data_IF_135961673021
#
_entry.id   IF_135961673021
#
_cell.length_a   1.000
_cell.length_b   1.000
_cell.length_c   1.000
_cell.angle_alpha   90.00
_cell.angle_beta   90.00
_cell.angle_gamma   90.00
#
_symmetry.space_group_name_H-M   'P 1'
#
loop_
_entity.id
_entity.type
_entity.pdbx_description
1 polymer ?
#
# COMPACT_ATOMS: atom_id res chain seq x y z
N UNK A 1 -6.72 -5.87 56.37
CA UNK A 1 -6.61 -7.00 54.74
C UNK A 1 -5.04 -7.86 55.63
N UNK A 2 -5.91 -9.34 55.79
CA UNK A 2 -5.19 -10.19 56.31
C UNK A 2 -4.45 -10.66 54.82
N UNK A 3 -2.83 -11.62 55.59
CA UNK A 3 -1.79 -11.83 54.86
C UNK A 3 -2.21 -12.50 53.35
N UNK A 4 -3.55 -13.93 54.11
CA UNK A 4 -4.55 -14.44 53.01
C UNK A 4 -4.77 -13.53 51.79
N UNK A 5 -5.31 -12.35 52.17
CA UNK A 5 -5.72 -11.50 51.01
C UNK A 5 -5.10 -10.91 50.04
N UNK A 6 -3.73 -10.36 50.77
CA UNK A 6 -2.54 -9.80 49.88
C UNK A 6 -2.21 -11.06 49.09
N UNK A 7 -2.08 -12.26 49.65
CA UNK A 7 -1.30 -13.01 48.31
C UNK A 7 -2.39 -13.51 47.37
N UNK A 8 -3.65 -13.43 47.93
CA UNK A 8 -4.50 -13.20 46.94
C UNK A 8 -4.87 -12.37 45.79
N UNK A 9 -4.83 -10.98 46.06
CA UNK A 9 -4.72 -10.19 45.20
C UNK A 9 -3.49 -10.19 44.18
N UNK A 10 -2.47 -10.68 44.47
CA UNK A 10 -1.07 -10.76 44.43
C UNK A 10 -1.20 -11.62 43.31
N UNK A 11 -1.74 -12.57 43.18
CA UNK A 11 -1.70 -13.70 42.23
C UNK A 11 -2.85 -13.76 41.45
N UNK A 12 -3.78 -12.82 41.48
CA UNK A 12 -4.98 -12.30 40.79
C UNK A 12 -4.33 -11.35 39.75
N UNK A 13 -3.44 -10.57 40.17
CA UNK A 13 -2.91 -9.78 39.14
C UNK A 13 -2.04 -10.26 38.06
N UNK A 14 -1.26 -10.78 39.14
CA UNK A 14 -0.07 -11.72 38.09
C UNK A 14 -0.80 -12.61 36.95
N UNK A 15 -2.00 -13.29 37.33
CA UNK A 15 -2.68 -13.56 36.16
C UNK A 15 -3.23 -12.91 35.20
N UNK A 16 -3.79 -11.68 35.87
CA UNK A 16 -4.18 -10.40 34.94
C UNK A 16 -3.45 -10.08 33.98
N UNK A 17 -2.06 -9.88 34.23
CA UNK A 17 -0.76 -9.64 33.93
C UNK A 17 -0.79 -10.84 32.28
N UNK A 18 -0.28 -11.80 33.15
CA UNK A 18 -0.06 -12.56 31.94
C UNK A 18 -1.39 -13.27 30.87
N UNK A 19 -2.35 -13.29 31.36
CA UNK A 19 -3.41 -12.85 30.03
C UNK A 19 -3.21 -11.98 29.07
N UNK A 20 -3.23 -10.71 29.67
CA UNK A 20 -2.90 -9.24 28.97
C UNK A 20 -1.86 -9.47 27.95
N UNK A 21 -0.56 -10.20 28.31
CA UNK A 21 0.58 -10.43 27.37
C UNK A 21 0.21 -11.60 26.74
N UNK A 22 -0.38 -12.60 27.11
CA UNK A 22 -0.66 -13.84 26.05
C UNK A 22 -1.54 -12.89 24.91
N UNK A 23 -2.88 -12.34 25.35
CA UNK A 23 -3.45 -11.57 23.78
C UNK A 23 -3.22 -10.73 23.36
N UNK A 24 -1.79 -9.57 23.78
CA UNK A 24 -1.04 -8.92 22.91
C UNK A 24 0.02 -9.84 21.98
N UNK A 25 0.57 -11.02 22.64
CA UNK A 25 1.40 -11.94 21.58
C UNK A 25 0.79 -12.65 20.58
N UNK A 26 -0.67 -13.02 20.39
CA UNK A 26 -1.86 -13.51 19.80
C UNK A 26 -2.29 -12.60 18.84
N UNK A 27 -2.44 -11.21 19.36
CA UNK A 27 -2.59 -10.30 17.80
C UNK A 27 -1.34 -9.90 17.39
N UNK A 28 -0.34 -9.80 18.33
CA UNK A 28 1.44 -9.51 17.43
C UNK A 28 1.14 -10.77 16.05
N UNK A 29 1.35 -11.56 16.38
CA UNK A 29 1.25 -13.15 15.70
C UNK A 29 -0.03 -13.15 14.68
N UNK A 30 -1.31 -12.57 14.78
CA UNK A 30 -2.00 -12.66 13.75
C UNK A 30 -1.95 -11.55 13.03
N UNK A 31 -1.32 -10.38 13.37
CA UNK A 31 -1.13 -9.10 12.55
C UNK A 31 -0.01 -9.57 11.13
N UNK A 32 0.89 -10.62 11.68
CA UNK A 32 1.90 -10.48 10.89
C UNK A 32 1.48 -11.84 9.85
N UNK A 33 0.20 -12.06 9.81
CA UNK A 33 -0.24 -13.11 8.61
C UNK A 33 -1.61 -12.28 7.44
N UNK A 34 -0.98 -10.63 7.92
CA UNK A 34 -1.92 -10.47 6.73
C UNK A 34 -1.28 -10.12 5.54
N UNK A 35 -1.61 -10.46 4.30
CA UNK A 35 -1.36 -10.00 3.03
C UNK A 35 -1.90 -9.20 2.61
N UNK A 36 -1.83 -8.51 1.51
CA UNK A 36 -2.46 -7.57 0.90
C UNK A 36 -2.06 -7.88 0.03
N UNK A 37 -3.03 -8.06 -1.64
CA UNK A 37 -2.81 -8.37 -3.25
C UNK A 37 -3.01 -6.67 -3.69
N UNK A 38 -2.07 -6.49 -4.86
CA UNK A 38 -2.10 -5.47 -5.61
C UNK A 38 -3.52 -5.58 -6.62
N UNK A 39 -4.78 -5.05 -6.85
CA UNK A 39 -5.71 -5.08 -7.40
C UNK A 39 -5.71 -4.22 -8.70
N UNK A 40 -6.08 -4.92 -9.66
CA UNK A 40 -5.63 -4.04 -11.53
C UNK A 40 -6.58 -4.51 -12.16
N UNK A 41 -7.22 -3.91 -12.93
CA UNK A 41 -7.96 -4.38 -14.01
C UNK A 41 -7.61 -5.36 -14.60
N UNK A 42 -7.90 -5.88 -15.91
CA UNK A 42 -7.79 -6.37 -17.15
C UNK A 42 -7.71 -5.82 -18.05
N UNK A 43 -6.46 -5.76 -18.60
CA UNK A 43 -6.61 -5.00 -20.05
C UNK A 43 -7.81 -4.46 -21.10
N UNK A 44 -8.56 -5.58 -20.83
CA UNK A 44 -9.65 -5.56 -21.94
C UNK A 44 -11.03 -4.96 -21.42
N UNK A 45 -10.55 -4.55 -19.48
CA UNK A 45 -11.38 -3.64 -18.72
C UNK A 45 -10.88 -1.98 -18.80
N UNK A 46 -9.16 -1.94 -19.13
CA UNK A 46 -9.05 -0.58 -19.45
C UNK A 46 -9.25 0.13 -20.69
N UNK A 47 -9.63 1.51 -20.14
CA UNK A 47 -10.15 2.46 -21.50
C UNK A 47 -9.13 3.22 -21.13
N UNK A 48 -7.82 3.65 -20.76
CA UNK A 48 -7.04 4.40 -20.77
C UNK A 48 -6.26 4.71 -18.55
N UNK A 49 -5.26 5.25 -19.22
CA UNK A 49 -4.48 5.75 -17.67
C UNK A 49 -4.29 6.87 -17.88
N UNK A 50 -4.81 7.70 -16.62
CA UNK A 50 -3.81 9.01 -16.59
C UNK A 50 -3.22 9.14 -15.70
N UNK A 51 -2.12 9.87 -15.97
CA UNK A 51 -0.96 10.33 -15.10
C UNK A 51 -0.72 11.82 -14.27
N UNK A 52 -0.77 12.01 -13.06
CA UNK A 52 -0.45 13.31 -12.62
C UNK A 52 0.51 13.57 -11.65
N UNK A 53 1.31 14.09 -11.76
CA UNK A 53 2.20 14.45 -10.87
C UNK A 53 1.89 15.59 -9.92
N UNK A 54 2.38 14.81 -8.51
CA UNK A 54 2.26 16.20 -7.06
C UNK A 54 2.20 17.81 -7.55
N UNK A 55 1.15 18.44 -7.88
CA UNK A 55 0.71 19.68 -8.21
C UNK A 55 0.78 20.02 -10.16
N UNK A 56 1.06 19.01 -10.82
CA UNK A 56 1.28 18.98 -12.16
C UNK A 56 -0.08 18.95 -12.77
N UNK A 57 0.02 18.73 -13.86
CA UNK A 57 -0.99 18.43 -15.22
C UNK A 57 -1.10 17.10 -15.44
N UNK A 58 -2.38 16.83 -15.69
CA UNK A 58 -3.24 15.47 -15.83
C UNK A 58 -2.44 15.15 -17.43
N UNK A 59 -1.81 13.89 -17.81
CA UNK A 59 -1.60 13.71 -18.94
C UNK A 59 -2.34 12.21 -18.97
N UNK A 60 -2.66 12.04 -20.17
CA UNK A 60 -4.03 10.92 -20.54
C UNK A 60 -3.08 10.37 -21.54
N UNK A 61 -2.96 8.84 -21.10
CA UNK A 61 -2.31 7.79 -21.67
C UNK A 61 -3.85 6.90 -22.41
N UNK A 62 -3.64 6.66 -23.89
CA UNK A 62 -4.80 5.66 -24.00
C UNK A 62 -4.02 4.34 -25.14
N UNK A 63 -4.84 3.70 -25.19
CA UNK A 63 -4.29 2.35 -26.15
C UNK A 63 -3.34 2.05 -25.51
N UNK A 64 -1.94 1.52 -26.48
CA UNK A 64 -0.86 0.84 -25.81
C UNK A 64 0.37 1.23 -24.98
N UNK A 65 -0.01 2.89 -24.60
CA UNK A 65 0.68 3.72 -23.77
C UNK A 65 0.15 2.89 -22.81
N UNK A 66 -1.28 3.33 -22.11
CA UNK A 66 -2.11 3.03 -21.49
C UNK A 66 -1.34 1.36 -20.91
N UNK A 67 -1.54 0.64 -21.87
CA UNK A 67 -1.51 -0.88 -21.32
C UNK A 67 0.20 -1.30 -21.37
N UNK A 68 0.93 -0.51 -21.53
CA UNK A 68 2.79 -0.23 -21.19
C UNK A 68 2.18 -0.70 -19.61
N UNK A 69 1.74 0.93 -19.17
CA UNK A 69 1.63 1.02 -17.39
C UNK A 69 0.70 0.04 -16.84
N UNK A 70 -0.06 -0.31 -17.28
CA UNK A 70 -0.50 -1.28 -16.55
C UNK A 70 0.06 -2.78 -16.37
N UNK A 71 0.54 -2.71 -17.34
CA UNK A 71 1.73 -3.97 -17.60
C UNK A 71 3.22 -3.92 -16.45
N UNK A 72 3.68 -2.47 -16.57
CA UNK A 72 4.45 -2.68 -15.22
C UNK A 72 3.53 -2.10 -13.86
N UNK A 73 2.74 -1.85 -13.90
CA UNK A 73 1.80 -2.12 -12.59
C UNK A 73 1.12 -3.28 -12.06
N UNK A 74 1.42 -4.74 -12.73
CA UNK A 74 0.88 -5.63 -13.07
C UNK A 74 2.36 -6.62 -12.12
N UNK A 75 3.49 -6.52 -13.38
CA UNK A 75 4.85 -7.22 -12.85
C UNK A 75 4.47 -8.80 -12.68
N UNK A 76 5.04 -9.56 -12.08
CA UNK A 76 4.89 -10.70 -11.57
C UNK A 76 3.36 -10.83 -10.75
N UNK A 77 2.69 -10.03 -10.58
CA UNK A 77 1.90 -10.07 -9.17
C UNK A 77 2.69 -9.41 -8.00
N UNK A 78 1.47 -8.73 -7.51
CA UNK A 78 2.56 -8.13 -5.96
C UNK A 78 1.13 -8.38 -4.90
N UNK A 79 2.09 -8.44 -3.91
CA UNK A 79 1.94 -8.71 -2.29
C UNK A 79 2.75 -7.84 -1.49
N UNK A 80 1.81 -7.82 -0.49
CA UNK A 80 2.66 -7.28 0.69
C UNK A 80 2.27 -7.34 2.38
N UNK A 81 2.94 -6.86 3.25
CA UNK A 81 2.78 -6.88 4.56
C UNK A 81 2.09 -5.83 4.94
N UNK A 82 2.46 -4.31 4.62
CA UNK A 82 2.51 -3.10 4.51
C UNK A 82 0.98 -2.83 4.29
N UNK A 83 -0.09 -2.48 5.19
CA UNK A 83 -1.60 -1.60 4.70
C UNK A 83 -1.26 -0.38 4.57
N UNK A 84 -1.86 0.31 3.05
CA UNK A 84 -2.34 1.54 3.29
C UNK A 84 -3.66 2.01 3.78
N UNK A 85 -3.33 2.90 4.79
CA UNK A 85 -4.41 3.78 5.15
C UNK A 85 -5.10 5.23 4.94
N UNK A 86 -4.33 5.71 3.93
CA UNK A 86 -4.38 7.43 3.79
C UNK A 86 -5.34 7.56 2.37
N UNK A 87 -5.57 8.62 1.74
CA UNK A 87 -6.30 8.69 0.54
C UNK A 87 -5.28 8.74 -0.58
N UNK A 88 -3.69 9.38 -0.42
CA UNK A 88 -2.57 9.39 -0.74
C UNK A 88 -1.41 9.55 0.07
N UNK A 89 -0.37 8.98 -0.35
CA UNK A 89 1.09 9.10 -0.12
C UNK A 89 1.32 10.16 1.23
N UNK A 90 1.64 9.87 2.30
CA UNK A 90 2.10 11.28 3.70
C UNK A 90 3.41 10.78 3.91
N UNK A 91 4.24 12.19 4.09
CA UNK A 91 5.49 12.30 4.26
C UNK A 91 6.38 11.80 2.90
N UNK A 92 6.02 11.92 2.01
CA UNK A 92 6.65 11.98 0.39
C UNK A 92 7.06 13.35 -0.35
N UNK A 93 8.02 13.41 -0.36
CA UNK A 93 8.01 14.85 -1.69
C UNK A 93 7.47 14.48 -2.77
N UNK A 94 7.74 13.92 -3.36
CA UNK A 94 6.80 13.58 -4.60
C UNK A 94 6.32 12.25 -5.01
N UNK A 95 5.29 12.97 -5.72
CA UNK A 95 4.68 11.23 -6.23
C UNK A 95 4.26 11.82 -7.99
N UNK A 96 3.54 10.18 -8.48
CA UNK A 96 2.45 10.40 -9.40
C UNK A 96 0.95 9.46 -9.17
N UNK A 97 0.15 10.40 -9.27
CA UNK A 97 -0.62 10.05 -8.96
C UNK A 97 -1.41 9.00 -10.67
N UNK A 98 -1.84 7.83 -10.58
CA UNK A 98 -2.24 7.09 -11.54
C UNK A 98 -3.77 6.73 -11.60
N UNK A 99 -4.13 6.82 -12.65
CA UNK A 99 -6.00 6.79 -12.38
C UNK A 99 -6.01 6.02 -13.85
N UNK A 100 -6.32 4.44 -13.32
CA UNK A 100 -7.28 3.72 -13.76
C UNK A 100 -8.44 3.85 -14.77
N UNK A 101 -8.84 4.20 -15.70
CA UNK A 101 -10.03 4.52 -16.53
C UNK A 101 -10.57 3.09 -16.83
N UNK A 102 -12.08 2.91 -16.25
CA UNK A 102 -12.18 1.34 -16.64
C UNK A 102 -13.65 1.84 -18.17
N UNK A 103 -13.54 0.85 -18.37
CA UNK A 103 -14.54 0.86 -19.89
C UNK A 103 -16.36 0.85 -19.25
N UNK A 104 -16.29 0.25 -18.66
CA UNK A 104 -17.70 0.30 -17.14
C UNK A 104 -17.30 1.24 -16.33
N UNK A 105 -18.33 1.94 -15.79
CA UNK A 105 -18.22 3.45 -14.81
C UNK A 105 -16.95 3.01 -14.08
N UNK A 106 -16.03 3.77 -13.25
CA UNK A 106 -15.46 3.95 -12.02
C UNK A 106 -13.76 4.52 -12.51
N UNK A 107 -13.26 4.36 -11.82
CA UNK A 107 -11.70 4.21 -11.83
C UNK A 107 -10.48 3.71 -10.33
N UNK A 108 -9.77 2.84 -10.65
CA UNK A 108 -9.52 2.66 -9.61
C UNK A 108 -8.05 3.85 -9.60
N UNK A 109 -7.15 4.24 -8.12
CA UNK A 109 -6.36 5.11 -8.05
C UNK A 109 -5.17 4.43 -7.20
N UNK A 110 -4.00 4.73 -8.13
CA UNK A 110 -2.60 4.31 -7.73
C UNK A 110 -1.84 5.30 -7.18
N UNK A 111 -0.72 5.47 -6.62
CA UNK A 111 0.50 6.55 -6.08
C UNK A 111 1.46 5.30 -6.43
N UNK A 112 2.72 6.11 -7.42
CA UNK A 112 3.99 5.89 -7.07
C UNK A 112 4.79 6.66 -6.90
N UNK A 113 5.88 6.41 -6.31
CA UNK A 113 6.69 7.27 -5.39
C UNK A 113 8.27 7.09 -4.89
N UNK A 114 9.13 7.18 -4.34
CA UNK A 114 10.61 6.78 -4.10
C UNK A 114 10.03 7.76 -2.40
N UNK A 115 10.62 6.60 -1.37
CA UNK A 115 10.74 7.16 0.03
C UNK A 115 11.87 8.01 0.34
N UNK A 116 11.88 9.25 0.60
CA UNK A 116 12.95 10.18 1.24
C UNK A 116 13.85 9.61 1.91
N UNK A 117 13.05 8.78 2.77
CA UNK A 117 14.46 7.92 4.07
C UNK A 117 15.08 7.02 3.75
N UNK A 118 14.90 6.17 2.52
CA UNK A 118 15.50 5.45 1.77
C UNK A 118 16.08 5.61 0.11
N UNK A 119 17.18 6.00 -0.16
CA UNK A 119 17.83 5.91 -1.06
C UNK A 119 17.76 4.54 -2.40
N UNK A 120 16.47 4.54 -2.87
CA UNK A 120 16.49 3.57 -3.93
C UNK A 120 15.42 2.53 -3.71
N UNK A 121 14.45 2.88 -2.86
CA UNK A 121 13.48 2.08 -2.57
C UNK A 121 12.19 2.93 -3.21
N UNK A 122 11.24 2.32 -3.83
CA UNK A 122 10.53 2.66 -4.92
C UNK A 122 9.08 1.76 -4.37
N UNK A 123 8.07 2.39 -4.20
CA UNK A 123 6.50 2.12 -4.17
C UNK A 123 5.65 2.55 -4.94
N UNK A 124 4.90 1.52 -5.04
CA UNK A 124 3.03 1.58 -6.15
C UNK A 124 2.19 1.69 -4.27
N UNK A 125 1.41 2.17 -4.12
CA UNK A 125 0.41 2.64 -2.93
C UNK A 125 -0.80 2.44 -3.61
N UNK A 126 -1.80 1.47 -3.41
CA UNK A 126 -3.14 1.34 -3.53
C UNK A 126 -3.92 2.01 -2.04
N UNK A 127 -4.61 3.37 -2.45
CA UNK A 127 -5.51 3.70 -0.86
C UNK A 127 -6.10 2.89 -0.40
N UNK A 128 -6.33 2.65 0.89
CA UNK A 128 -6.87 1.07 1.44
C UNK A 128 -6.65 0.24 0.97
N UNK A 129 -5.51 -0.34 0.71
CA UNK A 129 -5.25 -1.97 0.44
C UNK A 129 -3.31 -1.85 0.83
N UNK A 130 -3.05 -1.46 -0.06
CA UNK A 130 -1.17 -1.81 0.35
C UNK A 130 -0.22 -1.19 -0.49
N UNK A 131 1.07 -1.06 -0.27
CA UNK A 131 2.11 -0.07 -0.04
C UNK A 131 3.12 -1.76 -0.98
N UNK A 132 3.09 -1.56 -1.91
CA UNK A 132 3.80 -2.78 -2.55
C UNK A 132 5.61 -1.97 -3.37
N UNK A 133 6.63 -2.40 -3.25
CA UNK A 133 7.95 -2.50 -3.69
C UNK A 133 8.13 -2.68 -4.62
N UNK A 134 8.77 -1.82 -5.44
CA UNK A 134 9.03 -2.02 -6.90
C UNK A 134 10.41 -1.72 -7.10
N UNK A 135 11.32 -1.97 -8.64
CA UNK A 135 12.61 -1.88 -8.89
C UNK A 135 12.58 -0.29 -9.56
N UNK A 136 13.86 0.51 -9.09
CA UNK A 136 13.90 1.60 -9.66
C UNK A 136 13.53 1.65 -11.41
N UNK A 137 13.65 0.63 -11.97
CA UNK A 137 13.77 0.49 -12.97
C UNK A 137 11.89 1.19 -13.68
N UNK A 138 11.04 -0.23 -13.06
CA UNK A 138 9.55 0.17 -13.10
C UNK A 138 9.08 1.25 -12.82
N UNK A 139 9.26 2.26 -11.49
CA UNK A 139 9.71 3.24 -11.08
C UNK A 139 9.83 4.71 -12.65
N UNK A 140 11.07 3.97 -13.40
CA UNK A 140 11.45 5.70 -14.10
C UNK A 140 10.70 5.17 -15.51
N UNK A 141 10.74 4.04 -15.12
CA UNK A 141 9.55 3.36 -16.92
C UNK A 141 8.62 4.02 -16.81
N UNK A 142 7.55 4.13 -15.68
CA UNK A 142 6.76 4.86 -15.52
C UNK A 142 6.38 6.47 -15.75
N UNK A 143 7.75 6.94 -14.60
CA UNK A 143 7.72 8.14 -14.72
C UNK A 143 8.54 9.36 -16.09
N UNK A 144 8.94 8.18 -17.06
CA UNK A 144 9.44 8.66 -18.62
C UNK A 144 7.76 9.07 -19.09
N UNK A 145 6.69 8.15 -18.65
CA UNK A 145 4.90 8.20 -19.52
C UNK A 145 4.27 9.92 -18.56
N UNK A 146 5.03 9.87 -17.39
CA UNK A 146 4.70 11.06 -16.87
C UNK A 146 5.19 12.23 -17.15
N UNK A 147 5.90 12.39 -18.12
CA UNK A 147 6.60 13.75 -18.86
C UNK A 147 6.72 13.47 -20.09
N UNK A 148 5.67 13.11 -20.91
CA UNK A 148 5.43 12.50 -22.24
C UNK A 148 4.49 13.42 -22.80
#
# INVERSE_FOLDING_TARGET
MTKRQKIFVIVLSCCCVGAVLLLAAVHFWLSGMRSYELHLPDFGDLKGVALTQKGGEEIHLMDAYGEDVLFILKGQGRSTRTESVQDAPVNVEDWIKIDLRFHKAGTSTLFVYQKPSREGEYFIEQPYNGIYEISGDEYNSIKQYAHS
#
